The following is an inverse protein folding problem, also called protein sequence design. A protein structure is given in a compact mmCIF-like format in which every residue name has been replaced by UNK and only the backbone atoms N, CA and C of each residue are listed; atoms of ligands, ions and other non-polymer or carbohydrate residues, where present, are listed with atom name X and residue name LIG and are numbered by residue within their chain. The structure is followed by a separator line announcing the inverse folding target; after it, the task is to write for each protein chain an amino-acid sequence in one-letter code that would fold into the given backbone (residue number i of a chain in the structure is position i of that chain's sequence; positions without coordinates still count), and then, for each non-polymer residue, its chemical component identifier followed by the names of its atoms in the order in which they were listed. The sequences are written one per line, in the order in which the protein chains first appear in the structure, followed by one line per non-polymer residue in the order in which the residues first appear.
data_IF_999966382010
#
_entry.id   IF_999966382010
#
_cell.length_a   1.000
_cell.length_b   1.000
_cell.length_c   1.000
_cell.angle_alpha   90.00
_cell.angle_beta   90.00
_cell.angle_gamma   90.00
#
_symmetry.space_group_name_H-M   'P 1'
#
loop_
_entity.id
_entity.type
_entity.pdbx_description
1 polymer ?
#
# COMPACT_ATOMS: atom_id res chain seq x y z
N UNK A 1 -8.98 -12.28 2.59
CA UNK A 1 -7.24 -12.43 2.44
C UNK A 1 -6.41 -11.39 3.54
N UNK A 2 -5.62 -11.89 4.70
CA UNK A 2 -4.84 -11.61 5.74
C UNK A 2 -3.83 -11.36 5.33
N UNK A 3 -3.81 -10.52 5.96
CA UNK A 3 -2.13 -9.84 6.52
C UNK A 3 -0.71 -10.68 6.05
N UNK A 4 -0.93 -12.29 6.75
CA UNK A 4 -0.32 -13.28 6.50
C UNK A 4 0.28 -13.73 5.53
N UNK A 5 -1.23 -13.80 4.61
CA UNK A 5 -0.83 -14.44 3.23
C UNK A 5 -0.33 -13.28 2.43
N UNK A 6 -0.70 -11.86 2.35
CA UNK A 6 0.46 -11.13 1.82
C UNK A 6 1.47 -10.82 2.26
N UNK A 7 1.91 -11.37 3.38
CA UNK A 7 3.50 -11.16 3.81
C UNK A 7 4.13 -12.62 2.89
N UNK A 8 3.67 -13.66 3.02
CA UNK A 8 4.03 -15.14 2.51
C UNK A 8 4.10 -14.73 0.97
N UNK A 9 3.08 -13.94 0.35
CA UNK A 9 3.38 -13.54 -0.94
C UNK A 9 4.31 -12.67 -1.62
N UNK A 10 4.51 -11.49 -0.82
CA UNK A 10 6.11 -10.60 -0.25
C UNK A 10 7.07 -11.69 -0.17
N UNK A 11 7.04 -12.72 0.94
CA UNK A 11 8.38 -13.90 0.77
C UNK A 11 8.63 -14.53 -0.53
N UNK A 12 7.59 -14.90 -1.00
CA UNK A 12 7.70 -15.38 -2.48
C UNK A 12 8.29 -14.79 -3.46
N UNK A 13 7.85 -13.34 -3.54
CA UNK A 13 7.98 -12.36 -4.75
C UNK A 13 9.80 -12.33 -4.12
N UNK A 14 10.15 -11.80 -3.26
CA UNK A 14 11.84 -11.73 -2.52
C UNK A 14 12.68 -12.29 -2.78
N UNK A 15 12.07 -13.97 -2.78
CA UNK A 15 12.89 -15.72 -3.37
C UNK A 15 13.20 -15.25 -4.24
N UNK A 16 11.68 -15.05 -5.42
CA UNK A 16 12.31 -15.05 -6.64
C UNK A 16 12.79 -14.26 -7.56
N UNK A 17 13.43 -12.65 -6.80
CA UNK A 17 14.27 -11.86 -7.42
C UNK A 17 15.81 -11.78 -6.13
N UNK A 18 15.71 -12.94 -5.47
CA UNK A 18 16.96 -13.43 -4.73
C UNK A 18 17.52 -12.07 -3.89
N UNK A 19 16.20 -12.15 -2.91
CA UNK A 19 16.40 -10.86 -1.93
C UNK A 19 16.47 -11.40 -0.73
N UNK A 20 17.17 -11.37 -0.17
CA UNK A 20 17.36 -12.33 1.35
C UNK A 20 17.50 -10.80 2.26
N UNK A 21 16.61 -11.46 3.63
CA UNK A 21 16.84 -10.17 4.80
C UNK A 21 17.42 -10.90 5.32
N UNK A 22 18.86 -10.44 5.53
CA UNK A 22 20.12 -10.05 6.51
C UNK A 22 19.71 -9.78 7.74
N UNK A 23 19.92 -10.38 8.67
CA UNK A 23 19.72 -9.99 10.58
C UNK A 23 20.42 -8.19 10.50
N UNK A 24 20.08 -7.24 10.04
CA UNK A 24 20.73 -5.55 10.37
C UNK A 24 21.15 -5.76 11.72
N UNK A 25 22.40 -5.32 11.59
CA UNK A 25 22.79 -4.82 13.18
C UNK A 25 21.42 -3.85 13.73
N UNK A 26 21.42 -3.79 15.14
CA UNK A 26 20.29 -2.89 15.58
C UNK A 26 20.47 -1.18 15.42
N UNK A 27 21.87 -0.57 14.63
CA UNK A 27 22.00 0.81 14.27
C UNK A 27 22.03 0.99 12.84
N UNK A 28 21.57 0.09 12.13
CA UNK A 28 20.83 0.38 10.42
C UNK A 28 19.75 0.74 10.12
N UNK A 29 19.02 1.71 11.18
CA UNK A 29 17.56 1.80 10.41
C UNK A 29 17.71 3.07 9.96
N UNK A 30 16.97 3.13 8.85
CA UNK A 30 16.71 4.02 8.03
C UNK A 30 15.23 4.51 7.34
N UNK A 31 15.06 5.47 6.65
CA UNK A 31 13.56 6.15 6.52
C UNK A 31 14.16 6.25 5.09
N UNK A 32 13.27 5.43 3.88
CA UNK A 32 12.99 5.41 2.56
C UNK A 32 12.01 6.31 2.11
N UNK A 33 12.55 7.54 1.33
CA UNK A 33 11.61 8.97 0.34
C UNK A 33 11.54 8.12 -0.83
N UNK A 34 10.06 7.89 -1.29
CA UNK A 34 9.99 8.29 -2.52
C UNK A 34 10.24 9.30 -3.63
N UNK A 35 10.79 8.90 -4.71
CA UNK A 35 11.11 10.55 -5.46
C UNK A 35 10.38 10.30 -6.79
N UNK A 36 10.25 10.77 -7.51
CA UNK A 36 9.52 11.06 -8.78
C UNK A 36 10.28 12.22 -9.40
N UNK A 37 9.99 11.97 -10.87
CA UNK A 37 10.44 12.64 -12.37
C UNK A 37 9.32 13.44 -12.90
N UNK A 38 8.39 13.00 -12.51
CA UNK A 38 6.90 13.63 -13.90
C UNK A 38 5.81 14.18 -13.57
N UNK A 39 5.60 13.56 -12.25
CA UNK A 39 4.06 14.22 -11.53
C UNK A 39 4.21 13.79 -9.99
N UNK A 40 3.67 15.07 -8.86
CA UNK A 40 3.67 14.05 -7.40
C UNK A 40 4.97 14.49 -7.18
N UNK A 41 5.51 15.72 -7.39
CA UNK A 41 6.91 15.80 -6.97
C UNK A 41 6.90 16.17 -5.55
N UNK A 42 7.70 16.01 -5.17
CA UNK A 42 8.17 16.57 -3.53
C UNK A 42 8.56 17.92 -3.95
N UNK A 43 8.14 19.05 -3.77
CA UNK A 43 9.39 20.03 -4.40
C UNK A 43 10.03 20.52 -3.24
N UNK A 44 10.15 20.28 -1.91
CA UNK A 44 11.07 20.31 -1.49
C UNK A 44 11.66 19.11 -0.58
N UNK A 45 12.32 18.36 -1.22
CA UNK A 45 12.67 16.69 -1.20
C UNK A 45 13.78 16.89 -0.15
N UNK A 46 14.79 17.91 -0.71
CA UNK A 46 15.72 17.69 0.32
C UNK A 46 15.57 18.42 2.05
N UNK A 47 15.02 19.13 1.63
CA UNK A 47 14.33 19.51 3.20
C UNK A 47 13.73 18.08 4.26
N UNK A 48 12.63 17.92 3.39
CA UNK A 48 12.37 16.79 3.72
C UNK A 48 13.04 15.51 4.58
N UNK A 49 13.79 15.40 3.74
CA UNK A 49 14.16 14.23 3.62
C UNK A 49 15.75 14.74 5.15
N UNK A 50 16.29 15.59 5.01
CA UNK A 50 16.51 16.31 6.53
C UNK A 50 15.93 16.52 7.52
N UNK A 51 14.64 17.06 7.61
CA UNK A 51 13.62 17.20 8.52
C UNK A 51 13.73 15.85 9.20
N UNK A 52 13.44 14.64 7.92
CA UNK A 52 12.93 13.20 8.55
C UNK A 52 14.17 12.57 9.46
N UNK A 53 15.56 12.73 8.67
CA UNK A 53 16.50 12.61 9.64
C UNK A 53 16.81 12.94 11.00
N UNK A 54 16.78 14.13 10.79
CA UNK A 54 16.87 14.99 12.18
C UNK A 54 15.76 14.39 12.87
N UNK A 55 14.73 14.23 13.11
CA UNK A 55 13.05 13.82 13.98
C UNK A 55 13.80 12.81 14.60
N UNK A 56 13.95 11.86 13.28
CA UNK A 56 13.77 10.26 14.00
C UNK A 56 15.58 9.84 14.42
N UNK A 57 16.46 10.52 14.02
CA UNK A 57 17.90 10.19 14.26
C UNK A 57 18.28 8.87 13.57
N UNK A 58 17.72 8.85 12.07
CA UNK A 58 17.96 7.42 10.75
C UNK A 58 18.39 8.50 9.93
N UNK A 59 18.98 7.06 9.19
CA UNK A 59 19.41 7.72 8.20
C UNK A 59 17.84 8.11 7.23
N UNK A 60 18.23 9.33 6.14
CA UNK A 60 17.13 9.15 5.33
C UNK A 60 17.79 8.77 3.28
N UNK A 61 16.76 8.27 3.04
CA UNK A 61 17.31 7.73 1.65
C UNK A 61 15.90 7.70 0.72
N UNK A 62 16.41 8.26 -0.52
CA UNK A 62 15.63 8.32 -1.67
C UNK A 62 15.61 6.99 -2.80
N UNK A 63 14.40 6.45 -3.45
CA UNK A 63 14.66 5.64 -4.30
C UNK A 63 13.47 6.22 -4.90
N UNK A 64 13.62 5.34 -6.42
CA UNK A 64 13.24 5.89 -7.53
C UNK A 64 12.79 5.16 -8.77
N UNK A 65 11.45 4.73 -9.15
CA UNK A 65 11.19 3.63 -10.59
C UNK A 65 12.28 4.48 -11.54
N UNK A 66 12.44 5.21 -11.60
CA UNK A 66 13.06 5.95 -12.82
C UNK A 66 14.51 5.44 -12.91
N UNK A 67 15.25 5.58 -11.87
CA UNK A 67 16.56 5.08 -11.40
C UNK A 67 16.59 3.66 -10.92
N UNK A 68 15.92 3.04 -10.34
CA UNK A 68 16.30 2.13 -9.77
C UNK A 68 14.94 1.03 -10.72
N UNK A 69 15.71 -0.49 -10.35
CA UNK A 69 15.01 -0.97 -10.77
C UNK A 69 13.85 -1.99 -9.72
N UNK A 70 13.05 -2.43 -9.75
CA UNK A 70 11.54 -2.55 -9.00
C UNK A 70 12.65 -3.84 -7.87
N UNK A 71 13.63 -5.08 -7.96
CA UNK A 71 14.38 -5.59 -7.51
C UNK A 71 15.19 -4.71 -5.99
N UNK A 72 15.94 -3.46 -7.01
CA UNK A 72 16.69 -2.75 -6.33
C UNK A 72 15.64 -2.42 -5.00
N UNK A 73 14.57 -1.56 -5.55
CA UNK A 73 13.57 -0.89 -4.73
C UNK A 73 13.25 -2.04 -3.43
N UNK A 74 12.67 -3.07 -3.86
CA UNK A 74 12.34 -3.94 -2.89
C UNK A 74 13.13 -4.31 -1.65
N UNK A 75 14.75 -4.63 -2.54
CA UNK A 75 15.92 -4.30 -1.21
C UNK A 75 16.15 -3.53 -0.33
N UNK A 76 15.81 -2.44 -0.94
CA UNK A 76 16.02 -0.83 0.31
C UNK A 76 14.71 -0.99 1.13
N UNK A 77 13.49 -1.47 0.49
CA UNK A 77 12.33 -1.55 1.60
C UNK A 77 12.04 -2.39 2.05
N UNK A 78 12.55 -3.55 2.16
CA UNK A 78 12.23 -4.71 3.21
C UNK A 78 13.31 -4.50 4.06
N UNK A 79 13.96 -3.62 4.71
CA UNK A 79 14.55 -3.14 5.63
C UNK A 79 14.20 -2.20 6.24
N UNK A 80 13.44 -1.15 5.71
CA UNK A 80 12.92 0.31 6.02
C UNK A 80 12.72 0.15 7.35
N UNK A 81 12.24 1.16 8.20
CA UNK A 81 12.00 1.00 9.14
C UNK A 81 10.56 1.65 8.70
N UNK A 82 10.71 3.02 8.07
CA UNK A 82 9.74 3.97 7.39
C UNK A 82 9.69 4.41 5.89
N UNK A 83 8.72 4.16 4.78
CA UNK A 83 8.29 4.73 3.49
C UNK A 83 7.53 5.91 3.74
N UNK A 84 7.44 6.85 3.07
CA UNK A 84 7.43 8.01 3.08
C UNK A 84 7.22 8.12 1.48
N UNK A 85 5.93 8.60 0.98
CA UNK A 85 5.93 8.15 -0.64
C UNK A 85 4.48 9.80 -1.10
N UNK A 86 4.38 10.56 -1.77
CA UNK A 86 3.30 11.00 -1.95
C UNK A 86 2.09 9.63 -2.82
N UNK A 87 1.33 10.04 -2.65
CA UNK A 87 -0.46 9.01 -3.20
C UNK A 87 0.05 7.80 -4.41
N UNK A 88 0.41 7.11 -4.86
CA UNK A 88 0.32 6.46 -5.98
C UNK A 88 0.30 5.06 -5.88
N UNK A 89 0.69 4.76 -6.96
CA UNK A 89 0.89 2.88 -6.78
C UNK A 89 2.03 2.35 -6.61
N UNK A 90 3.21 2.89 -6.89
CA UNK A 90 4.07 2.84 -6.22
C UNK A 90 4.46 2.07 -4.68
N UNK A 91 3.30 3.02 -3.81
CA UNK A 91 3.27 2.74 -2.42
C UNK A 91 2.23 1.15 -2.41
N UNK A 92 2.22 0.17 -3.38
CA UNK A 92 2.22 -0.90 -3.02
C UNK A 92 3.10 -1.98 -2.43
N UNK A 93 4.57 -0.83 -2.63
CA UNK A 93 5.94 -1.56 -2.19
C UNK A 93 5.94 -2.09 -0.47
N UNK A 94 4.62 -0.83 0.37
CA UNK A 94 5.00 -1.50 1.05
C UNK A 94 4.42 -2.82 2.11
N UNK A 95 4.21 -3.35 1.11
CA UNK A 95 3.92 -4.82 1.41
C UNK A 95 5.15 -5.87 2.03
N UNK A 96 6.45 -5.21 1.79
CA UNK A 96 7.53 -5.68 1.71
C UNK A 96 8.06 -4.87 2.54
N UNK A 97 7.21 -4.29 3.43
CA UNK A 97 8.43 -3.59 4.61
C UNK A 97 8.46 -4.28 6.06
N UNK A 98 9.22 -4.30 6.93
CA UNK A 98 8.97 -5.43 8.01
C UNK A 98 7.99 -5.60 8.79
N UNK A 99 7.78 -6.08 9.71
CA UNK A 99 6.77 -5.49 10.87
C UNK A 99 7.18 -4.53 11.90
N UNK A 100 5.99 -3.69 12.28
CA UNK A 100 6.45 -2.41 12.94
C UNK A 100 6.76 -1.59 12.44
N UNK A 101 6.94 -1.66 11.23
CA UNK A 101 7.61 -0.77 9.91
C UNK A 101 6.50 0.59 9.91
N UNK A 102 6.70 1.56 10.00
CA UNK A 102 5.65 2.60 9.40
C UNK A 102 5.57 2.77 7.74
N UNK A 103 4.28 3.20 7.09
CA UNK A 103 4.00 3.94 6.14
C UNK A 103 3.11 5.53 5.93
N UNK A 104 3.81 6.62 5.70
CA UNK A 104 3.78 7.41 5.56
C UNK A 104 3.16 8.12 3.64
N UNK A 105 1.87 8.17 4.43
CA UNK A 105 1.06 8.30 2.66
C UNK A 105 0.63 9.65 2.96
N UNK A 106 1.46 10.50 2.00
CA UNK A 106 1.53 12.18 1.56
C UNK A 106 0.15 12.42 0.52
N UNK A 107 -0.54 13.27 0.97
CA UNK A 107 -1.67 13.52 -0.28
C UNK A 107 -1.85 14.79 -0.88
N UNK A 108 -1.70 15.04 -2.36
CA UNK A 108 -1.91 16.47 -2.97
C UNK A 108 -3.30 17.31 -2.30
N UNK A 109 -3.38 18.94 -2.64
CA UNK A 109 -4.48 19.15 -2.28
C UNK A 109 -5.75 19.19 -3.00
N UNK A 110 -6.76 19.13 -2.24
CA UNK A 110 -7.97 18.31 -2.15
C UNK A 110 -8.35 17.41 -2.32
N UNK A 111 -7.28 16.23 -2.03
CA UNK A 111 -7.49 14.97 -2.49
C UNK A 111 -7.93 14.69 -1.15
N UNK A 112 -8.90 13.56 -0.88
CA UNK A 112 -9.60 13.44 0.45
C UNK A 112 -9.01 12.02 0.68
N UNK A 113 -8.22 12.02 1.63
CA UNK A 113 -7.68 10.54 1.83
C UNK A 113 -8.56 9.20 2.37
N UNK A 114 -9.86 9.98 3.07
CA UNK A 114 -10.93 8.62 2.98
C UNK A 114 -11.47 8.28 2.03
N UNK A 115 -11.31 9.03 0.80
CA UNK A 115 -12.24 8.81 -0.42
C UNK A 115 -10.71 7.20 -1.33
N UNK A 116 -9.26 7.64 -0.67
CA UNK A 116 -8.48 6.44 -1.69
C UNK A 116 -7.31 5.60 -0.36
N UNK A 117 -7.82 4.94 -0.03
CA UNK A 117 -7.80 3.83 1.26
C UNK A 117 -6.76 2.48 0.55
N UNK A 118 -6.62 2.30 -0.42
CA UNK A 118 -5.63 0.98 -0.51
C UNK A 118 -4.58 0.33 0.23
N UNK A 119 -3.73 1.37 0.91
CA UNK A 119 -2.90 1.41 1.25
C UNK A 119 -3.06 1.28 2.90
N UNK A 120 -4.15 2.16 3.22
CA UNK A 120 -4.55 2.24 4.84
C UNK A 120 -4.84 0.70 4.63
N UNK A 121 -6.10 0.16 4.65
CA UNK A 121 -6.70 -1.11 4.05
C UNK A 121 -4.95 -1.78 4.32
N UNK A 122 -4.35 -1.88 3.72
CA UNK A 122 -2.87 -2.85 3.31
C UNK A 122 -2.73 -2.82 4.38
N UNK A 123 -2.17 -1.68 5.29
CA UNK A 123 -1.61 -2.04 6.59
C UNK A 123 -2.63 -2.46 7.77
N UNK A 124 -3.68 -2.15 7.31
CA UNK A 124 -4.73 -2.63 8.66
C UNK A 124 -4.93 -4.21 8.34
N UNK A 125 -4.27 -4.32 7.22
CA UNK A 125 -5.25 -6.30 7.78
C UNK A 125 -4.38 -6.91 8.68
N UNK A 126 -5.14 -7.78 9.37
CA UNK A 126 -4.45 -8.54 10.59
C UNK A 126 -3.46 -9.48 10.12
N UNK A 127 -2.28 -9.28 11.01
CA UNK A 127 -1.07 -10.17 10.43
C UNK A 127 -0.28 -9.02 9.51
N UNK A 128 -0.86 -7.92 9.20
CA UNK A 128 0.53 -7.09 8.46
C UNK A 128 1.65 -6.33 8.75
N UNK A 129 0.76 -5.63 10.74
CA UNK A 129 1.36 -5.31 11.40
C UNK A 129 2.10 -4.00 11.42
N UNK A 130 2.24 -2.95 10.20
CA UNK A 130 2.59 -1.57 9.58
C UNK A 130 1.57 -0.49 10.50
N UNK A 131 2.53 0.27 10.94
CA UNK A 131 1.75 1.78 11.37
C UNK A 131 1.51 2.34 9.65
N UNK A 132 0.45 2.40 9.75
CA UNK A 132 -0.12 3.90 8.77
C UNK A 132 -0.47 5.57 9.28
N UNK A 133 0.35 6.34 8.55
CA UNK A 133 0.38 7.28 9.00
C UNK A 133 -0.20 8.13 7.18
N UNK A 134 -0.93 9.19 7.38
CA UNK A 134 -1.73 9.59 6.21
C UNK A 134 -1.19 11.20 6.67
N UNK A 135 -0.96 11.83 5.85
CA UNK A 135 -0.77 13.69 5.75
C UNK A 135 -1.25 14.23 4.35
N UNK A 136 -2.53 15.08 4.31
CA UNK A 136 -2.97 16.12 3.33
C UNK A 136 -2.25 17.10 3.36
N UNK A 137 -1.91 17.80 1.97
CA UNK A 137 -1.58 19.12 2.07
C UNK A 137 -3.26 20.11 2.03
N UNK A 138 -3.25 20.91 2.95
CA UNK A 138 -4.44 21.70 3.26
C UNK A 138 -4.05 23.20 2.70
N UNK A 139 -2.79 23.67 2.18
CA UNK A 139 -2.24 24.69 1.92
C UNK A 139 -1.98 24.81 0.22
N UNK A 140 -3.41 25.50 -0.48
CA UNK A 140 -3.69 25.78 -2.29
C UNK A 140 -1.82 26.08 -2.30
N UNK A 141 -1.46 27.14 -2.17
CA UNK A 141 -0.34 27.87 -2.23
C UNK A 141 1.05 26.85 -2.61
N UNK A 142 0.79 25.50 -1.77
CA UNK A 142 1.62 24.70 -1.70
C UNK A 142 1.78 23.56 -2.89
N UNK A 143 0.91 23.89 -3.61
CA UNK A 143 0.36 23.05 -4.98
C UNK A 143 0.44 23.68 -6.24
N UNK A 144 1.50 23.07 -6.95
CA UNK A 144 1.13 23.26 -8.61
C UNK A 144 0.89 22.25 -9.75
N UNK A 145 0.10 22.90 -10.40
CA UNK A 145 -1.20 22.29 -11.20
C UNK A 145 -0.50 22.14 -12.87
N UNK A 146 -0.79 21.39 -13.46
CA UNK A 146 -0.78 21.60 -14.97
C UNK A 146 -1.51 21.61 -16.01
N UNK A 147 -2.53 23.05 -16.02
CA UNK A 147 -3.44 22.70 -16.64
C UNK A 147 -3.63 22.42 -18.00
N UNK A 148 -2.43 22.91 -19.20
CA UNK A 148 -1.78 22.42 -19.72
C UNK A 148 -1.40 21.26 -20.46
N UNK A 149 -1.27 20.80 -19.76
CA UNK A 149 -0.83 18.81 -19.95
C UNK A 149 -1.95 18.00 -20.70
N UNK A 150 -1.36 17.03 -21.55
CA UNK A 150 -2.05 16.19 -21.63
C UNK A 150 -3.54 15.47 -20.48
N UNK A 151 -4.43 15.75 -21.23
CA UNK A 151 -5.69 14.93 -19.71
C UNK A 151 -5.24 13.92 -19.37
N UNK A 152 -4.01 12.54 -19.40
CA UNK A 152 -3.71 11.52 -18.52
C UNK A 152 -2.62 11.94 -17.60
N UNK A 153 -2.47 13.52 -17.96
CA UNK A 153 -1.35 13.83 -17.01
C UNK A 153 -1.69 14.53 -15.81
N UNK A 154 -3.27 15.02 -15.99
CA UNK A 154 -4.15 16.37 -14.91
C UNK A 154 -4.32 17.75 -15.75
N UNK A 155 -4.06 17.82 -17.18
CA UNK A 155 -4.80 19.11 -17.61
C UNK A 155 -5.97 18.80 -18.32
N UNK A 156 -6.34 20.43 -18.24
CA UNK A 156 -7.83 20.18 -18.55
C UNK A 156 -8.12 21.38 -19.59
N UNK A 157 -7.23 21.95 -20.39
CA UNK A 157 -6.90 22.86 -21.47
C UNK A 157 -8.59 21.83 -22.45
N UNK A 158 -8.75 20.83 -22.60
CA UNK A 158 -9.53 20.19 -23.33
C UNK A 158 -11.23 20.38 -23.27
N UNK A 159 -11.42 20.23 -22.35
CA UNK A 159 -12.34 20.90 -21.24
C UNK A 159 -12.91 22.60 -21.69
N UNK A 160 -14.80 22.40 -21.58
CA UNK A 160 -15.07 23.79 -21.45
C UNK A 160 -14.18 24.88 -20.90
N UNK A 161 -14.40 26.31 -21.01
CA UNK A 161 -14.12 27.32 -19.88
C UNK A 161 -14.33 27.33 -18.42
N UNK A 162 -15.94 26.56 -18.12
CA UNK A 162 -16.68 26.67 -16.97
C UNK A 162 -16.70 25.18 -16.58
N UNK A 163 -16.40 24.40 -17.07
CA UNK A 163 -15.78 23.46 -15.98
C UNK A 163 -14.20 23.62 -15.81
N UNK A 164 -13.34 24.25 -16.30
CA UNK A 164 -12.30 24.24 -16.07
C UNK A 164 -12.29 25.57 -14.80
N UNK A 165 -12.82 26.42 -14.65
CA UNK A 165 -12.75 27.19 -13.63
C UNK A 165 -13.54 26.17 -12.69
N UNK A 166 -14.77 25.33 -13.14
CA UNK A 166 -15.04 24.82 -11.34
C UNK A 166 -14.05 24.16 -10.62
N UNK A 167 -13.33 23.09 -11.84
CA UNK A 167 -11.97 22.63 -11.24
C UNK A 167 -11.46 23.11 -10.37
N UNK A 168 -10.56 24.51 -11.24
CA UNK A 168 -9.91 24.98 -10.49
C UNK A 168 -10.19 25.19 -9.49
N UNK A 169 -11.69 26.08 -8.90
CA UNK A 169 -12.34 26.62 -7.82
C UNK A 169 -12.21 25.57 -6.72
N UNK A 170 -12.53 24.25 -7.27
CA UNK A 170 -13.15 23.74 -6.32
C UNK A 170 -12.07 23.40 -5.21
N UNK A 171 -12.20 22.58 -3.64
CA UNK A 171 -11.81 22.50 -2.99
C UNK A 171 -11.58 20.92 -2.11
N UNK A 172 -12.54 19.94 -2.62
CA UNK A 172 -11.87 18.90 -2.55
C UNK A 172 -13.06 17.85 -4.10
N UNK A 173 -12.17 16.91 -4.35
CA UNK A 173 -12.60 15.98 -5.40
C UNK A 173 -13.58 15.14 -4.26
N UNK A 174 -14.91 15.42 -5.50
CA UNK A 174 -16.05 14.83 -4.79
C UNK A 174 -15.97 13.41 -5.21
N UNK A 175 -16.18 12.46 -4.71
CA UNK A 175 -16.46 10.84 -5.14
C UNK A 175 -16.91 10.45 -6.29
N UNK A 176 -16.06 9.49 -7.09
CA UNK A 176 -16.66 9.63 -8.44
C UNK A 176 -15.97 8.12 -8.67
N UNK A 177 -16.37 7.42 -9.91
CA UNK A 177 -15.48 6.00 -10.32
C UNK A 177 -14.23 6.50 -11.17
N UNK A 178 -13.27 5.62 -10.94
CA UNK A 178 -12.31 5.80 -10.68
C UNK A 178 -11.44 6.20 -12.83
N UNK A 179 -10.09 6.91 -12.76
CA UNK A 179 -9.64 6.63 -13.40
C UNK A 179 -9.49 7.76 -14.46
N UNK A 180 -10.69 8.03 -15.27
CA UNK A 180 -11.06 9.25 -15.93
C UNK A 180 -11.60 10.27 -15.81
N UNK A 181 -11.91 11.19 -14.43
CA UNK A 181 -12.51 12.13 -14.09
C UNK A 181 -11.24 12.65 -13.63
N UNK A 182 -11.82 14.54 -14.39
CA UNK A 182 -10.85 15.34 -15.19
C UNK A 182 -10.51 16.24 -13.58
N UNK A 183 -11.46 16.80 -12.57
CA UNK A 183 -11.08 16.74 -11.71
C UNK A 183 -10.11 16.05 -10.65
N UNK A 184 -10.47 15.21 -10.75
CA UNK A 184 -9.55 13.58 -9.90
C UNK A 184 -8.24 14.29 -9.95
N UNK A 185 -8.22 13.98 -11.49
CA UNK A 185 -6.47 13.62 -12.50
C UNK A 185 -5.91 15.18 -12.57
N UNK A 186 -6.58 16.34 -12.31
CA UNK A 186 -5.70 17.67 -12.25
C UNK A 186 -5.72 17.50 -10.56
N UNK A 187 -6.14 17.85 -9.44
CA UNK A 187 -6.26 17.04 -8.07
C UNK A 187 -4.93 16.83 -7.76
N UNK A 188 -4.67 14.93 -8.14
CA UNK A 188 -3.77 14.17 -7.80
C UNK A 188 -2.91 14.34 -8.50
N UNK A 189 -2.58 14.68 -9.59
CA UNK A 189 -0.98 14.87 -10.35
C UNK A 189 -0.46 16.29 -9.91
N UNK A 190 -0.87 17.02 -8.78
CA UNK A 190 -0.17 18.09 -8.46
C UNK A 190 1.10 17.78 -7.64
N UNK A 191 2.05 18.92 -8.35
CA UNK A 191 3.10 18.66 -6.90
C UNK A 191 3.04 19.59 -5.86
N UNK A 192 3.54 19.00 -4.70
CA UNK A 192 3.45 19.37 -3.58
C UNK A 192 4.50 20.02 -3.03
N UNK A 193 4.64 21.15 -2.11
CA UNK A 193 5.56 21.38 -1.25
C UNK A 193 4.93 20.84 0.04
N UNK A 194 5.73 20.06 0.81
CA UNK A 194 5.38 19.63 1.77
C UNK A 194 5.10 20.39 3.11
N UNK A 195 4.45 20.72 3.52
CA UNK A 195 4.95 21.74 4.64
C UNK A 195 5.00 20.70 6.40
N UNK A 196 6.47 20.73 6.27
CA UNK A 196 7.08 19.57 7.14
C UNK A 196 6.87 19.60 8.64
N UNK A 197 6.50 20.79 9.19
CA UNK A 197 6.29 20.83 10.55
C UNK A 197 4.81 20.55 10.69
N UNK A 198 3.74 20.46 10.16
CA UNK A 198 2.52 19.83 9.77
C UNK A 198 2.78 18.14 9.51
N UNK A 199 3.37 17.54 9.19
CA UNK A 199 3.77 16.36 8.96
C UNK A 199 4.30 16.03 9.62
N UNK A 200 5.58 16.33 9.98
CA UNK A 200 5.99 16.02 11.55
C UNK A 200 5.42 15.43 12.56
N UNK A 201 4.59 16.33 13.06
CA UNK A 201 3.59 16.82 13.62
C UNK A 201 2.09 15.32 13.84
N UNK A 202 1.62 14.89 12.70
CA UNK A 202 0.90 14.18 12.01
C UNK A 202 1.93 12.94 12.80
N UNK A 203 3.10 12.78 12.47
CA UNK A 203 3.58 11.59 12.16
C UNK A 203 4.35 11.07 13.98
N UNK A 204 4.57 12.29 14.72
CA UNK A 204 4.55 11.97 16.47
C UNK A 204 3.84 11.63 16.71
N UNK A 205 2.23 12.18 16.70
CA UNK A 205 1.31 11.67 16.70
C UNK A 205 0.32 10.73 17.01
N UNK A 206 1.14 9.48 15.70
CA UNK A 206 0.12 8.65 15.10
C UNK A 206 1.63 7.06 15.58
N UNK A 207 2.68 7.33 15.41
CA UNK A 207 4.13 6.75 15.68
C UNK A 207 4.18 6.81 17.31
N UNK A 208 4.48 7.76 18.35
CA UNK A 208 4.16 7.76 19.55
C UNK A 208 3.01 6.62 20.55
N UNK A 209 2.18 6.82 19.78
CA UNK A 209 0.45 6.44 20.08
C UNK A 209 0.18 4.94 20.04
N UNK A 210 1.52 4.22 19.16
CA UNK A 210 0.98 2.39 18.69
C UNK A 210 2.33 2.14 18.80
N UNK A 211 2.04 1.25 20.18
CA UNK A 211 3.49 0.23 20.82
C UNK A 211 3.66 -0.53 19.56
N UNK A 212 4.81 -0.53 19.66
CA UNK A 212 5.68 -1.10 18.14
C UNK A 212 5.02 -3.04 18.16
N UNK A 213 4.45 -3.16 17.69
CA UNK A 213 3.61 -4.99 17.25
C UNK A 213 4.75 -5.50 17.63
N UNK A 214 4.14 -6.25 18.63
CA UNK A 214 5.53 -7.55 19.15
C UNK A 214 6.03 -8.13 18.16
N UNK A 215 7.27 -8.70 18.27
CA UNK A 215 7.22 -10.00 16.79
C UNK A 215 6.04 -11.60 17.10
N UNK A 216 5.57 -11.21 16.60
CA UNK A 216 4.25 -12.73 17.07
C UNK A 216 5.17 -13.82 15.92
N UNK A 217 5.75 -14.87 15.91
CA UNK A 217 6.00 -15.67 14.89
C UNK A 217 4.57 -16.06 14.16
N UNK A 218 4.63 -15.88 12.87
CA UNK A 218 3.63 -16.03 12.01
C UNK A 218 3.08 -17.38 12.38
N UNK A 219 1.92 -17.85 12.68
CA UNK A 219 1.04 -19.00 12.27
C UNK A 219 0.35 -18.62 11.29
N UNK A 220 0.83 -18.75 10.24
CA UNK A 220 -0.03 -18.62 8.49
C UNK A 220 -0.35 -20.16 8.32
N UNK A 221 -1.65 -20.12 8.58
CA UNK A 221 -2.70 -21.48 8.30
C UNK A 221 -2.97 -20.80 7.04
N UNK A 222 -2.33 -21.24 5.98
CA UNK A 222 -3.23 -20.67 4.80
C UNK A 222 -4.40 -21.82 4.51
N UNK A 223 -5.46 -21.43 4.18
CA UNK A 223 -6.72 -23.02 3.71
C UNK A 223 -6.74 -23.28 2.55
N UNK A 224 -6.91 -24.21 2.37
CA UNK A 224 -7.67 -24.68 0.64
C UNK A 224 -8.75 -23.76 0.36
N UNK A 225 -8.77 -23.23 -1.10
CA UNK A 225 -9.11 -22.51 -1.53
C UNK A 225 -10.94 -22.95 -1.69
N UNK A 226 -11.48 -21.86 -2.00
CA UNK A 226 -13.19 -22.39 -1.28
C UNK A 226 -13.85 -23.57 -2.29
N UNK A 227 -14.37 -24.63 -1.74
CA UNK A 227 -14.97 -25.69 -2.32
C UNK A 227 -16.09 -25.42 -3.45
N UNK A 228 -15.71 -25.89 -4.54
CA UNK A 228 -16.17 -25.61 -6.43
C UNK A 228 -17.30 -26.38 -6.58
N UNK A 229 -18.29 -26.95 -7.15
CA UNK A 229 -19.19 -28.03 -7.61
C UNK A 229 -19.39 -29.06 -7.22
N UNK A 230 -19.95 -28.83 -5.69
CA UNK A 230 -20.16 -30.00 -4.99
C UNK A 230 -20.92 -30.93 -5.33
N UNK A 231 -21.00 -31.67 -5.20
CA UNK A 231 -21.80 -32.75 -5.61
C UNK A 231 -22.27 -34.15 -4.81
N UNK A 232 -23.43 -34.39 -4.60
CA UNK A 232 -24.37 -35.24 -3.14
C UNK A 232 -24.74 -36.78 -3.89
N UNK A 233 -24.74 -37.50 -3.67
CA UNK A 233 -25.19 -38.87 -4.30
C UNK A 233 -25.21 -39.80 -3.12
N UNK A 234 -26.91 -39.85 -2.94
CA UNK A 234 -27.39 -40.61 -2.38
C UNK A 234 -27.37 -42.54 -2.87
N UNK A 235 -26.92 -43.44 -2.15
CA UNK A 235 -27.59 -44.42 -2.32
C UNK A 235 -27.84 -45.72 -1.55
N UNK A 236 -29.03 -46.28 -1.50
CA UNK A 236 -29.76 -47.32 -0.34
C UNK A 236 -29.09 -48.52 -0.97
N UNK A 237 -28.47 -49.25 -0.30
CA UNK A 237 -27.92 -50.54 -0.62
C UNK A 237 -28.29 -52.09 -0.09
N UNK A 238 -29.20 -51.57 0.88
CA UNK A 238 -30.42 -52.19 1.64
C UNK A 238 -31.57 -51.82 2.23
N UNK A 239 -32.32 -52.80 2.95
CA UNK A 239 -33.72 -52.11 3.57
C UNK A 239 -32.84 -51.32 5.20
N UNK A 240 -31.94 -51.38 5.72
CA UNK A 240 -31.13 -50.24 6.21
C UNK A 240 -29.76 -50.03 6.61
N UNK A 241 -29.46 -49.91 5.30
CA UNK A 241 -28.37 -49.03 4.90
C UNK A 241 -28.53 -47.76 3.94
N UNK A 242 -27.95 -46.57 4.11
CA UNK A 242 -28.40 -45.25 3.10
C UNK A 242 -26.68 -44.92 3.32
N UNK A 243 -26.17 -44.40 1.84
CA UNK A 243 -25.13 -43.75 2.09
C UNK A 243 -25.15 -42.57 1.24
N UNK A 244 -24.60 -41.56 2.12
CA UNK A 244 -24.50 -40.66 1.55
C UNK A 244 -22.78 -40.25 1.04
N UNK A 245 -22.72 -40.20 -0.54
CA UNK A 245 -21.36 -39.57 -0.73
C UNK A 245 -21.21 -37.84 -1.17
N UNK A 246 -20.42 -37.14 -0.57
CA UNK A 246 -20.12 -35.98 -0.57
C UNK A 246 -19.12 -35.80 -1.42
N UNK A 247 -18.95 -35.23 -2.38
CA UNK A 247 -17.36 -34.89 -3.72
C UNK A 247 -17.69 -33.39 -4.28
N UNK A 248 -16.50 -33.01 -4.07
CA UNK A 248 -16.49 -31.58 -5.13
C UNK A 248 -14.83 -31.34 -5.64
N UNK A 249 -14.87 -30.08 -6.38
CA UNK A 249 -13.46 -30.11 -7.65
C UNK A 249 -12.10 -29.63 -6.43
N UNK A 250 -11.22 -30.28 -6.45
CA UNK A 250 -10.27 -30.49 -5.45
C UNK A 250 -9.77 -29.01 -5.79
N UNK A 251 -9.48 -27.93 -4.57
CA UNK A 251 -9.01 -26.69 -4.17
C UNK A 251 -7.87 -26.46 -4.99
N UNK A 252 -7.68 -25.74 -6.07
CA UNK A 252 -6.48 -25.31 -6.88
C UNK A 252 -5.20 -25.32 -6.48
N UNK A 253 -5.22 -24.40 -4.84
CA UNK A 253 -3.80 -24.20 -4.22
C UNK A 253 -3.62 -25.27 -3.20
N UNK A 254 -4.54 -27.00 -3.10
CA UNK A 254 -3.91 -27.72 -1.91
C UNK A 254 -2.53 -28.17 -2.15
N UNK A 255 -1.94 -28.46 -3.76
CA UNK A 255 -0.77 -28.91 -4.31
C UNK A 255 0.39 -27.69 -3.31
N UNK A 256 -0.08 -26.67 -3.00
CA UNK A 256 0.69 -25.77 -2.73
C UNK A 256 0.60 -25.81 -0.82
N UNK A 257 0.11 -26.51 -0.29
CA UNK A 257 -0.10 -26.21 0.69
C UNK A 257 1.04 -26.76 2.00
N UNK A 258 1.76 -27.93 0.98
CA UNK A 258 2.18 -28.69 2.12
C UNK A 258 1.48 -29.63 3.17
N UNK A 259 0.27 -30.09 3.12
CA UNK A 259 -0.31 -30.36 4.04
C UNK A 259 -0.06 -32.16 3.86
N UNK A 260 0.04 -33.05 4.80
CA UNK A 260 -0.04 -34.33 4.93
C UNK A 260 -1.98 -34.90 4.32
N UNK A 261 -2.67 -33.75 5.52
CA UNK A 261 -4.44 -33.74 5.66
C UNK A 261 -4.82 -32.86 5.55
N UNK A 262 -5.93 -32.45 5.13
CA UNK A 262 -7.17 -31.87 5.00
C UNK A 262 -8.06 -31.99 5.27
N UNK A 263 -8.72 -31.05 6.21
CA UNK A 263 -10.08 -31.92 6.90
C UNK A 263 -10.50 -30.43 6.79
N UNK A 264 -12.30 -30.80 6.07
CA UNK A 264 -13.31 -30.12 5.69
C UNK A 264 -14.38 -30.16 7.32
N UNK A 265 -14.53 -28.76 7.31
CA UNK A 265 -15.85 -28.65 8.33
C UNK A 265 -16.94 -28.41 7.16
N UNK A 266 -17.88 -29.64 7.69
CA UNK A 266 -19.21 -29.30 6.61
C UNK A 266 -20.33 -29.04 7.73
#
# INVERSE_FOLDING_TARGET
VSGNEIRQFASFIMEKLNITREESPENDEYIVVFSRSINRLILNEAELILALAQEFQMKAITVSLEEHSLAEIIRVISRASMLVSMHGAQLITSLFLPRGAAVVELFPYAVNPEHYTPYRTLASLPGMDLHYVTWTNTIEENSVAFPDRPWEQGGIIHLDAEEQERIVKSKEVPRHLCCRNPEWLFRIYQDTKVDIPSLLEVMRQTLKSKPSPKKVRPTSTVHPGRVREPKCQTSVHAASEARMTVSWQIPWNLKYLKVRDVKYEV
#
